data_IF_972940616385
#
_entry.id   IF_972940616385
#
_cell.length_a   1.000
_cell.length_b   1.000
_cell.length_c   1.000
_cell.angle_alpha   90.00
_cell.angle_beta   90.00
_cell.angle_gamma   90.00
#
_symmetry.space_group_name_H-M   'P 1'
#
loop_
_entity.id
_entity.type
_entity.pdbx_description
1 polymer ?
#
# COMPACT_ATOMS: atom_id res chain seq x y z
N UNK A 1 63.01 63.01 -17.78
CA UNK A 1 63.04 61.45 -17.78
C UNK A 1 61.66 61.19 -17.69
N UNK A 2 60.91 60.90 -18.86
CA UNK A 2 60.33 59.51 -19.57
C UNK A 2 59.71 58.63 -18.69
N UNK A 3 58.48 58.12 -19.14
CA UNK A 3 57.97 58.26 -20.59
C UNK A 3 56.28 58.11 -19.81
N UNK A 4 55.30 58.01 -21.14
CA UNK A 4 54.22 57.84 -21.13
C UNK A 4 53.35 56.26 -20.91
N UNK A 5 52.28 56.64 -19.98
CA UNK A 5 51.55 55.30 -19.55
C UNK A 5 50.70 54.30 -21.01
N UNK A 6 50.81 53.57 -20.94
CA UNK A 6 50.55 52.74 -22.22
C UNK A 6 48.96 52.15 -21.56
N UNK A 7 47.58 52.98 -22.22
CA UNK A 7 46.43 52.22 -21.95
C UNK A 7 46.16 50.67 -21.95
N UNK A 8 45.78 50.20 -20.61
CA UNK A 8 45.56 48.57 -20.82
C UNK A 8 44.21 48.57 -21.20
N UNK A 9 44.24 47.84 -22.07
CA UNK A 9 42.82 47.27 -22.74
C UNK A 9 41.69 46.40 -21.99
N UNK A 10 40.96 47.24 -21.39
CA UNK A 10 40.25 46.41 -20.61
C UNK A 10 39.35 45.65 -21.68
N UNK A 11 39.00 44.03 -22.14
CA UNK A 11 38.23 43.21 -23.11
C UNK A 11 37.27 43.38 -22.15
N UNK A 12 35.51 43.78 -21.56
CA UNK A 12 34.79 43.02 -21.14
C UNK A 12 34.08 42.29 -21.74
N UNK A 13 34.09 41.08 -21.49
CA UNK A 13 33.33 40.01 -22.01
C UNK A 13 32.13 39.88 -21.64
N UNK A 14 30.88 40.20 -22.40
CA UNK A 14 29.25 40.37 -22.27
C UNK A 14 29.36 38.72 -22.38
N UNK A 15 28.92 38.20 -20.87
CA UNK A 15 28.41 37.33 -20.66
C UNK A 15 26.44 37.48 -20.63
N UNK A 16 26.47 36.91 -22.40
CA UNK A 16 24.41 36.71 -22.68
C UNK A 16 23.55 35.84 -21.60
N UNK A 17 23.25 35.74 -20.78
CA UNK A 17 22.43 34.97 -19.69
C UNK A 17 21.03 35.13 -20.60
N UNK A 18 21.45 34.01 -21.09
CA UNK A 18 20.07 33.37 -21.99
C UNK A 18 18.69 33.34 -20.78
N UNK A 19 17.86 33.73 -20.78
CA UNK A 19 16.49 33.89 -19.55
C UNK A 19 15.78 33.14 -20.98
N UNK A 20 15.98 31.69 -20.85
CA UNK A 20 14.54 30.61 -21.02
C UNK A 20 13.61 30.46 -20.32
N UNK A 21 12.93 30.91 -20.89
CA UNK A 21 11.65 31.12 -20.65
C UNK A 21 10.33 29.77 -19.88
N UNK A 22 10.66 29.43 -19.03
CA UNK A 22 10.23 28.33 -17.91
C UNK A 22 8.76 28.60 -17.98
N UNK A 23 8.11 28.02 -19.33
CA UNK A 23 6.80 28.05 -18.79
C UNK A 23 6.10 26.98 -17.99
N UNK A 24 5.90 27.88 -16.45
CA UNK A 24 4.97 26.72 -15.72
C UNK A 24 3.55 26.68 -16.05
N UNK A 25 3.06 25.57 -15.97
CA UNK A 25 1.48 25.36 -15.78
C UNK A 25 0.93 25.16 -14.91
N UNK A 26 -0.24 26.31 -14.57
CA UNK A 26 -1.19 26.56 -13.21
C UNK A 26 -2.53 24.91 -13.45
N UNK A 27 -2.31 24.90 -12.24
CA UNK A 27 -3.43 23.52 -12.15
C UNK A 27 -4.59 24.19 -10.75
N UNK A 28 -5.68 24.04 -11.52
CA UNK A 28 -6.19 24.83 -10.29
C UNK A 28 -7.00 23.35 -9.66
N UNK A 29 -6.90 23.40 -8.04
CA UNK A 29 -8.08 22.37 -7.37
C UNK A 29 -9.03 23.32 -6.74
N UNK A 30 -10.34 23.05 -7.02
CA UNK A 30 -11.45 23.62 -6.80
C UNK A 30 -12.82 22.48 -6.79
N UNK A 31 -13.89 22.91 -5.14
CA UNK A 31 -14.78 22.03 -5.07
C UNK A 31 -15.97 22.99 -5.79
N UNK A 32 -15.86 24.06 -6.47
CA UNK A 32 -16.76 25.21 -6.79
C UNK A 32 -18.06 24.06 -7.85
N UNK A 33 -17.56 23.39 -8.23
CA UNK A 33 -18.43 23.15 -9.36
C UNK A 33 -19.50 21.48 -9.04
N UNK A 34 -19.20 21.17 -7.52
CA UNK A 34 -19.24 19.54 -6.62
C UNK A 34 -17.82 19.31 -6.47
N UNK A 35 -18.32 18.10 -5.92
CA UNK A 35 -17.43 16.90 -5.68
C UNK A 35 -17.20 15.95 -7.27
N UNK A 36 -16.29 15.54 -7.05
CA UNK A 36 -15.85 14.17 -8.12
C UNK A 36 -16.51 12.90 -7.20
N UNK A 37 -15.68 11.81 -7.38
CA UNK A 37 -16.86 10.40 -6.89
C UNK A 37 -16.11 10.23 -5.03
N UNK A 38 -16.47 9.63 -4.43
CA UNK A 38 -16.06 9.44 -3.11
C UNK A 38 -14.96 8.13 -3.18
N UNK A 39 -14.06 8.33 -2.61
CA UNK A 39 -12.76 7.05 -2.57
C UNK A 39 -13.29 6.31 -1.19
N UNK A 40 -13.31 5.22 -1.56
CA UNK A 40 -13.62 3.73 -0.97
C UNK A 40 -12.61 3.30 -0.32
N UNK A 41 -10.98 3.69 -0.55
CA UNK A 41 -9.82 3.06 0.29
C UNK A 41 -8.83 2.43 -0.69
N UNK A 42 -7.73 2.18 -0.24
CA UNK A 42 -6.79 1.13 -0.69
C UNK A 42 -6.39 0.10 0.50
N UNK A 43 -6.22 -1.37 -0.01
CA UNK A 43 -6.13 -2.43 0.53
C UNK A 43 -5.02 -3.17 0.42
N UNK A 44 -5.20 -4.50 0.81
CA UNK A 44 -4.14 -5.59 0.81
C UNK A 44 -4.72 -6.78 0.51
N UNK A 45 -4.34 -7.91 0.14
CA UNK A 45 -5.12 -9.05 0.07
C UNK A 45 -3.85 -10.03 0.64
N UNK A 46 -4.66 -11.31 1.76
CA UNK A 46 -4.08 -12.13 2.26
C UNK A 46 -4.81 -13.37 1.53
N UNK A 47 -4.21 -14.50 1.15
CA UNK A 47 -4.37 -15.58 0.47
C UNK A 47 -4.18 -15.38 -1.02
N UNK A 48 -5.48 -15.70 -2.11
CA UNK A 48 -4.74 -15.74 -3.47
C UNK A 48 -3.29 -16.94 -3.35
N UNK A 49 -3.78 -18.21 -2.02
CA UNK A 49 -3.29 -19.32 -2.03
C UNK A 49 -1.77 -18.92 -1.15
N UNK A 50 -2.00 -19.02 0.36
CA UNK A 50 -0.97 -19.10 1.25
C UNK A 50 -0.11 -18.27 1.84
N UNK A 51 -0.29 -17.07 0.98
CA UNK A 51 0.89 -15.98 1.54
C UNK A 51 0.93 -15.35 2.31
N UNK A 52 -0.14 -15.64 3.52
CA UNK A 52 0.62 -15.00 5.36
C UNK A 52 0.57 -16.15 5.94
N UNK A 53 0.78 -17.42 5.52
CA UNK A 53 1.29 -18.78 6.31
C UNK A 53 2.34 -18.90 7.18
N UNK A 54 3.45 -17.99 6.66
CA UNK A 54 4.61 -17.94 7.63
C UNK A 54 4.31 -16.73 8.39
N UNK A 55 3.49 -15.74 8.63
CA UNK A 55 3.13 -15.02 9.47
C UNK A 55 2.76 -14.79 10.72
N UNK A 56 1.61 -15.97 10.87
CA UNK A 56 0.95 -16.71 12.06
C UNK A 56 1.97 -17.30 13.95
N UNK A 57 3.26 -17.79 13.21
CA UNK A 57 4.08 -18.24 14.18
C UNK A 57 5.81 -17.13 14.18
N UNK A 58 5.48 -16.28 13.53
CA UNK A 58 6.51 -14.75 14.11
C UNK A 58 6.13 -14.93 15.37
N UNK A 59 7.52 -14.80 16.21
CA UNK A 59 7.71 -14.58 17.90
C UNK A 59 6.89 -13.19 18.31
N UNK A 60 6.41 -13.00 19.54
CA UNK A 60 6.68 -12.15 19.58
C UNK A 60 7.91 -10.85 20.12
N UNK A 61 8.05 -9.32 19.99
CA UNK A 61 6.78 -8.69 19.58
C UNK A 61 6.68 -8.72 18.24
N UNK A 62 7.59 -9.19 17.28
CA UNK A 62 7.92 -8.99 15.92
C UNK A 62 6.17 -9.38 14.99
N UNK A 63 5.87 -10.61 15.29
CA UNK A 63 4.49 -10.64 14.62
C UNK A 63 3.73 -9.78 15.32
N UNK A 64 3.24 -8.46 16.49
CA UNK A 64 2.73 -8.12 16.55
C UNK A 64 3.13 -6.30 16.07
N UNK A 65 4.46 -6.31 15.45
CA UNK A 65 4.71 -5.21 14.84
C UNK A 65 4.78 -5.18 13.52
N UNK A 66 4.65 -5.84 13.33
CA UNK A 66 4.10 -6.52 11.26
C UNK A 66 2.72 -6.24 11.00
N UNK A 67 2.05 -6.52 12.24
CA UNK A 67 0.56 -6.16 11.98
C UNK A 67 0.09 -4.65 11.87
N UNK A 68 1.04 -4.19 13.41
CA UNK A 68 1.29 -2.57 13.58
C UNK A 68 1.46 -2.12 12.19
N UNK A 69 2.61 -2.36 11.84
CA UNK A 69 2.72 -1.75 10.18
C UNK A 69 1.52 -1.95 8.85
N UNK A 70 0.79 -2.70 9.28
CA UNK A 70 -0.23 -3.25 8.38
C UNK A 70 -1.12 -2.41 8.63
N UNK A 71 -1.60 -2.61 9.37
CA UNK A 71 -3.73 -2.07 9.86
C UNK A 71 -3.62 -0.62 11.02
N UNK A 72 -2.44 -0.49 11.92
CA UNK A 72 -2.08 0.09 13.11
C UNK A 72 -2.51 1.84 12.07
N UNK A 73 -4.02 3.03 12.61
CA UNK A 73 -3.83 4.21 12.21
C UNK A 73 -2.89 4.96 12.02
N UNK A 74 -2.74 5.78 11.18
CA UNK A 74 -1.57 6.50 11.65
C UNK A 74 0.02 6.43 11.70
N UNK A 75 0.72 4.67 11.19
CA UNK A 75 1.67 4.62 11.50
C UNK A 75 2.38 3.84 10.50
N UNK A 76 2.14 2.79 9.85
CA UNK A 76 2.19 2.46 8.50
C UNK A 76 1.59 2.48 6.97
N UNK A 77 1.39 1.25 6.45
CA UNK A 77 0.69 1.23 5.62
C UNK A 77 -1.12 1.91 5.81
N UNK A 78 -1.21 1.80 7.10
CA UNK A 78 -2.67 2.11 7.41
C UNK A 78 -4.01 2.00 6.75
N UNK A 79 -4.06 0.31 6.30
CA UNK A 79 -4.85 -0.04 5.28
C UNK A 79 -6.31 0.15 5.86
N UNK A 80 -6.91 0.64 4.89
CA UNK A 80 -8.30 0.81 4.40
C UNK A 80 -9.01 -0.69 4.35
N UNK A 81 -8.44 -1.58 3.82
CA UNK A 81 -9.41 -2.63 3.27
C UNK A 81 -8.79 -3.81 3.65
N UNK A 82 -8.79 -4.91 3.71
CA UNK A 82 -8.58 -6.34 4.23
C UNK A 82 -8.97 -6.96 3.12
N UNK A 83 -8.97 -7.65 2.27
CA UNK A 83 -9.48 -8.88 1.26
C UNK A 83 -8.94 -10.12 2.27
N UNK A 84 -9.47 -11.20 2.29
CA UNK A 84 -8.95 -12.64 2.37
C UNK A 84 -9.53 -13.49 1.42
N UNK A 85 -8.70 -14.81 1.44
CA UNK A 85 -9.31 -16.22 0.25
C UNK A 85 -10.21 -16.17 1.51
N UNK A 86 -11.74 -17.09 0.84
CA UNK A 86 -12.22 -17.81 1.68
C UNK A 86 -11.83 -19.03 1.02
N UNK A 87 -10.78 -19.69 1.68
CA UNK A 87 -10.39 -21.11 1.49
C UNK A 87 -11.25 -21.95 1.19
N UNK A 88 -10.75 -22.93 -0.35
CA UNK A 88 -11.30 -23.90 -0.62
C UNK A 88 -10.50 -25.43 -1.06
N UNK A 89 -9.98 -25.33 0.12
CA UNK A 89 -8.90 -26.91 -0.11
C UNK A 89 -7.75 -27.21 -1.42
N UNK A 90 -7.96 -26.14 -2.38
CA UNK A 90 -6.91 -26.70 -3.19
C UNK A 90 -6.09 -25.37 -3.87
N UNK A 91 -5.03 -25.73 -4.22
CA UNK A 91 -4.27 -24.74 -4.89
C UNK A 91 -4.31 -23.63 -5.11
N UNK A 92 -4.52 -22.51 -5.00
CA UNK A 92 -4.95 -20.98 -5.42
C UNK A 92 -3.52 -20.16 -5.76
N UNK A 93 -2.39 -20.13 -5.58
CA UNK A 93 -0.78 -19.90 -6.18
C UNK A 93 0.53 -20.59 -5.46
N UNK A 94 0.53 -19.88 -4.03
CA UNK A 94 1.64 -20.61 -3.44
C UNK A 94 1.74 -21.58 -2.48
N UNK A 95 -0.12 -22.31 -2.56
CA UNK A 95 -0.32 -23.38 -1.32
C UNK A 95 -2.02 -22.98 -1.74
N UNK A 96 -2.41 -23.63 -0.43
CA UNK A 96 -3.70 -24.24 0.03
C UNK A 96 -4.31 -23.41 0.66
N UNK A 97 -5.56 -22.92 0.83
CA UNK A 97 -6.12 -22.31 2.26
C UNK A 97 -7.49 -23.40 2.73
N UNK A 98 -7.20 -23.75 3.67
CA UNK A 98 -8.19 -24.95 4.32
C UNK A 98 -10.00 -24.28 4.14
N UNK A 99 -11.07 -24.87 3.27
CA UNK A 99 -12.10 -24.58 3.56
C UNK A 99 -12.76 -24.72 5.44
N UNK A 100 -14.01 -24.21 5.22
CA UNK A 100 -14.91 -24.03 6.17
C UNK A 100 -15.18 -25.47 6.26
N UNK A 101 -15.93 -25.93 4.92
CA UNK A 101 -16.35 -27.50 4.89
C UNK A 101 -15.36 -28.61 4.32
N UNK A 102 -14.98 -29.56 4.53
CA UNK A 102 -14.47 -30.42 3.79
C UNK A 102 -14.85 -31.29 2.93
N UNK A 103 -16.14 -31.82 3.53
CA UNK A 103 -17.06 -32.44 2.99
C UNK A 103 -18.68 -31.99 3.95
N UNK A 104 -19.72 -32.71 2.99
CA UNK A 104 -20.86 -32.13 2.79
C UNK A 104 -21.53 -31.47 4.16
N UNK A 105 -20.90 -32.45 5.50
CA UNK A 105 -21.34 -32.28 6.58
C UNK A 105 -20.46 -31.73 7.58
N UNK A 106 -19.63 -30.98 6.98
CA UNK A 106 -18.58 -30.36 7.86
C UNK A 106 -18.27 -29.34 8.02
N UNK A 107 -18.54 -28.21 9.44
CA UNK A 107 -18.25 -27.37 10.05
C UNK A 107 -17.60 -27.06 10.89
N UNK A 108 -16.21 -26.20 9.96
CA UNK A 108 -15.59 -25.60 11.40
C UNK A 108 -14.98 -24.30 10.82
N UNK A 109 -15.20 -23.15 11.25
CA UNK A 109 -15.17 -21.75 11.35
C UNK A 109 -13.56 -21.21 12.09
N UNK A 110 -12.55 -22.39 12.25
CA UNK A 110 -11.06 -21.73 13.31
C UNK A 110 -10.16 -22.65 12.33
N UNK A 111 -10.24 -23.27 11.59
CA UNK A 111 -9.03 -22.90 10.69
C UNK A 111 -8.41 -22.08 9.68
N UNK A 112 -7.39 -22.58 9.92
CA UNK A 112 -6.29 -21.62 8.93
C UNK A 112 -6.04 -20.19 9.74
N UNK A 113 -5.65 -19.31 8.68
CA UNK A 113 -5.22 -18.44 10.15
C UNK A 113 -5.91 -16.87 9.62
N UNK A 114 -7.00 -16.88 8.23
CA UNK A 114 -7.74 -15.77 7.92
C UNK A 114 -8.68 -15.08 8.85
N UNK A 115 -8.97 -15.92 9.83
CA UNK A 115 -10.11 -14.88 10.33
C UNK A 115 -9.14 -14.67 11.83
N UNK A 116 -7.82 -15.14 12.29
CA UNK A 116 -6.77 -14.60 13.11
C UNK A 116 -6.62 -13.38 12.45
N UNK A 117 -6.25 -13.22 11.17
CA UNK A 117 -5.79 -11.96 10.53
C UNK A 117 -6.73 -10.79 10.41
N UNK A 118 -7.91 -11.04 9.91
CA UNK A 118 -9.14 -10.17 9.89
C UNK A 118 -9.54 -9.74 11.30
N UNK A 119 -9.35 -10.61 12.47
CA UNK A 119 -9.46 -10.13 14.02
C UNK A 119 -8.34 -9.45 14.72
N UNK A 120 -7.09 -9.77 14.03
CA UNK A 120 -5.84 -8.14 14.25
C UNK A 120 -6.30 -7.00 13.74
N UNK A 121 -6.25 -7.38 12.30
CA UNK A 121 -6.47 -5.73 11.72
C UNK A 121 -7.72 -5.24 12.70
N UNK A 122 -9.31 -5.78 12.68
CA UNK A 122 -10.18 -5.00 13.27
C UNK A 122 -10.00 -4.53 14.65
N UNK A 123 -9.31 -5.34 15.38
CA UNK A 123 -8.09 -4.74 16.57
C UNK A 123 -7.67 -3.39 16.35
N UNK A 124 -6.87 -3.36 15.58
CA UNK A 124 -6.00 -2.13 15.22
C UNK A 124 -6.86 -0.74 14.54
N UNK A 125 -7.68 -1.32 13.88
CA UNK A 125 -8.64 -0.50 13.20
C UNK A 125 -9.81 -1.44 12.85
N UNK A 126 -10.54 -0.63 14.20
CA UNK A 126 -12.22 -1.03 13.82
C UNK A 126 -13.55 -0.67 12.78
N UNK A 127 -12.51 0.34 11.98
CA UNK A 127 -13.31 0.47 10.63
C UNK A 127 -12.78 0.02 9.70
N UNK A 128 -11.53 -0.77 9.51
CA UNK A 128 -11.31 -1.58 8.32
C UNK A 128 -12.52 -2.34 7.37
N UNK A 129 -12.34 -2.11 6.29
CA UNK A 129 -13.69 -2.81 5.90
C UNK A 129 -13.05 -4.25 5.58
N UNK A 130 -13.58 -5.30 5.36
CA UNK A 130 -13.38 -6.90 5.22
C UNK A 130 -14.05 -7.32 4.14
N UNK A 131 -13.12 -8.05 3.35
CA UNK A 131 -13.95 -8.35 1.79
C UNK A 131 -13.39 -9.62 1.75
N UNK A 132 -14.39 -10.70 1.77
CA UNK A 132 -13.97 -12.49 1.04
C UNK A 132 -14.13 -12.94 0.03
N UNK A 133 -13.67 -13.63 -0.61
CA UNK A 133 -13.14 -14.44 -1.88
C UNK A 133 -13.15 -15.46 -2.44
N UNK A 134 -13.79 -16.61 -2.73
CA UNK A 134 -13.17 -17.87 -3.15
C UNK A 134 -12.56 -17.87 -4.29
N UNK A 135 -11.59 -18.48 -4.10
CA UNK A 135 -10.53 -19.26 -5.22
C UNK A 135 -10.52 -20.37 -5.58
N UNK A 136 -11.41 -21.17 -4.82
CA UNK A 136 -11.70 -22.43 -5.16
C UNK A 136 -13.11 -22.71 -4.54
N UNK A 137 -13.41 -24.28 -4.69
CA UNK A 137 -14.45 -24.63 -4.16
C UNK A 137 -14.38 -26.28 -3.37
N UNK A 138 -14.19 -26.99 -2.17
CA UNK A 138 -14.18 -28.29 -2.14
C UNK A 138 -15.16 -29.01 -3.24
N UNK A 139 -15.02 -30.61 -3.43
CA UNK A 139 -15.61 -31.18 -4.32
C UNK A 139 -16.61 -31.89 -4.07
#
# INVERSE_FOLDING_TARGET
MSGPLSPVSLSAVLLLLSSGSCSGRNYFLTDDGGLGRVFDGIGGLSGGGATSRLLVNYEEPYRSQILDFLFKPNFGASLHILKVEIGGDAQTTDGTEPSHMHYENDENYFRGYEWWLMKEAKKRNPNITLIGLPWAFPG
#
